data_IF_735994311683
#
_entry.id   IF_735994311683
#
_cell.length_a   1.000
_cell.length_b   1.000
_cell.length_c   1.000
_cell.angle_alpha   90.00
_cell.angle_beta   90.00
_cell.angle_gamma   90.00
#
_symmetry.space_group_name_H-M   'P 1'
#
loop_
_entity.id
_entity.type
_entity.pdbx_description
1 polymer ?
#
# COMPACT_ATOMS: atom_id res chain seq x y z
N UNK A 1 -28.18 2.16 -34.12
CA UNK A 1 -27.49 0.97 -34.55
C UNK A 1 -26.51 1.32 -34.22
N UNK A 2 -25.93 2.17 -33.77
CA UNK A 2 -24.40 2.37 -32.75
C UNK A 2 -23.90 1.75 -31.58
N UNK A 3 -25.02 2.43 -31.02
CA UNK A 3 -25.61 2.10 -29.22
C UNK A 3 -25.49 0.81 -29.01
N UNK A 4 -26.08 0.07 -30.07
CA UNK A 4 -25.76 -1.66 -29.86
C UNK A 4 -24.56 -2.37 -29.58
N UNK A 5 -23.52 -1.89 -30.45
CA UNK A 5 -22.51 -2.58 -30.87
C UNK A 5 -21.09 -1.98 -29.62
N UNK A 6 -21.65 -0.77 -29.15
CA UNK A 6 -20.69 -0.38 -27.88
C UNK A 6 -21.19 -1.11 -26.65
N UNK A 7 -22.64 -1.38 -26.56
CA UNK A 7 -23.27 -2.20 -25.43
C UNK A 7 -22.28 -3.60 -25.59
N UNK A 8 -22.49 -4.38 -26.23
CA UNK A 8 -21.83 -5.15 -26.60
C UNK A 8 -20.19 -5.49 -26.39
N UNK A 9 -19.55 -4.47 -26.92
CA UNK A 9 -18.27 -4.78 -26.63
C UNK A 9 -18.02 -3.92 -25.33
N UNK A 10 -18.73 -3.28 -24.24
CA UNK A 10 -18.52 -3.38 -22.94
C UNK A 10 -18.96 -4.60 -22.51
N UNK A 11 -20.13 -5.08 -22.24
CA UNK A 11 -20.16 -6.95 -21.44
C UNK A 11 -19.66 -7.63 -21.87
N UNK A 12 -18.88 -7.47 -23.46
CA UNK A 12 -17.24 -8.73 -23.54
C UNK A 12 -16.20 -8.21 -22.87
N UNK A 13 -15.97 -6.89 -23.05
CA UNK A 13 -14.85 -6.20 -22.32
C UNK A 13 -14.66 -6.86 -20.90
N UNK A 14 -15.90 -6.26 -19.83
CA UNK A 14 -16.13 -6.97 -18.76
C UNK A 14 -16.30 -8.27 -18.18
N UNK A 15 -16.65 -9.17 -19.46
CA UNK A 15 -16.32 -10.67 -19.00
C UNK A 15 -14.79 -10.72 -18.97
N UNK A 16 -14.09 -10.43 -19.98
CA UNK A 16 -13.03 -10.45 -20.22
C UNK A 16 -12.03 -9.86 -18.64
N UNK A 17 -11.85 -8.65 -18.58
CA UNK A 17 -11.50 -7.94 -17.28
C UNK A 17 -11.87 -9.31 -16.06
N UNK A 18 -13.05 -9.45 -15.88
CA UNK A 18 -13.23 -10.27 -14.94
C UNK A 18 -12.20 -11.05 -14.31
N UNK A 19 -11.14 -11.67 -15.10
CA UNK A 19 -9.85 -12.30 -14.96
C UNK A 19 -8.74 -12.08 -14.04
N UNK A 20 -8.55 -10.93 -14.39
CA UNK A 20 -7.90 -9.74 -13.91
C UNK A 20 -8.04 -9.77 -12.17
N UNK A 21 -6.95 -10.27 -11.16
CA UNK A 21 -7.66 -10.26 -10.13
C UNK A 21 -7.38 -8.73 -9.58
N UNK A 22 -6.76 -8.13 -9.97
CA UNK A 22 -6.64 -6.32 -9.40
C UNK A 22 -7.27 -5.38 -10.13
N UNK A 23 -8.29 -6.09 -11.35
CA UNK A 23 -9.68 -5.27 -11.33
C UNK A 23 -10.87 -5.50 -10.75
N UNK A 24 -11.61 -4.87 -10.20
CA UNK A 24 -13.18 -4.70 -9.52
C UNK A 24 -14.11 -5.26 -10.39
N UNK A 25 -14.60 -6.41 -10.56
CA UNK A 25 -15.58 -7.09 -11.33
C UNK A 25 -16.65 -5.75 -11.86
N UNK A 26 -17.16 -5.92 -12.92
CA UNK A 26 -18.08 -5.09 -13.11
C UNK A 26 -19.25 -5.83 -14.25
N UNK A 27 -20.36 -5.19 -14.06
CA UNK A 27 -21.15 -5.30 -15.22
C UNK A 27 -21.82 -4.29 -15.79
N UNK A 28 -22.08 -4.49 -16.77
CA UNK A 28 -23.22 -3.79 -17.91
C UNK A 28 -24.65 -3.36 -17.25
N UNK A 29 -25.35 -2.68 -16.75
CA UNK A 29 -26.67 -3.04 -16.78
C UNK A 29 -27.54 -2.12 -17.40
N UNK A 30 -29.06 -2.62 -18.03
CA UNK A 30 -29.73 -1.19 -18.57
C UNK A 30 -28.99 -0.34 -19.59
N UNK A 31 -28.32 -0.51 -19.95
CA UNK A 31 -27.49 0.01 -21.37
C UNK A 31 -27.45 1.71 -20.91
N UNK A 32 -27.17 1.59 -19.41
CA UNK A 32 -26.72 3.14 -19.10
C UNK A 32 -26.08 3.14 -17.85
N UNK A 33 -25.63 1.78 -16.94
CA UNK A 33 -25.18 1.73 -15.67
C UNK A 33 -24.19 0.65 -15.44
N UNK A 34 -22.93 1.23 -14.87
CA UNK A 34 -21.62 0.27 -14.94
C UNK A 34 -21.69 -0.03 -13.39
N UNK A 35 -22.01 -1.12 -13.38
CA UNK A 35 -22.21 -1.72 -11.72
C UNK A 35 -21.14 -2.22 -11.24
N UNK A 36 -20.01 -2.02 -10.15
CA UNK A 36 -19.01 -2.42 -9.81
C UNK A 36 -19.32 -2.87 -8.73
N UNK A 37 -18.03 -4.58 -8.36
CA UNK A 37 -18.58 -5.71 -7.09
C UNK A 37 -17.57 -5.29 -6.49
N UNK A 38 -17.80 -4.66 -5.57
CA UNK A 38 -16.86 -4.62 -4.49
C UNK A 38 -15.77 -5.23 -3.59
N UNK A 39 -16.34 -6.82 -3.67
CA UNK A 39 -15.61 -7.78 -3.09
C UNK A 39 -15.48 -7.67 -1.15
N UNK A 40 -14.40 -8.24 -0.72
CA UNK A 40 -14.17 -7.93 0.59
C UNK A 40 -13.33 -7.06 0.68
N UNK A 41 -12.71 -6.37 -0.08
CA UNK A 41 -11.71 -4.77 0.14
C UNK A 41 -12.20 -3.73 0.82
N UNK A 42 -11.49 -3.16 1.65
CA UNK A 42 -12.12 -1.78 2.53
C UNK A 42 -11.81 -0.64 1.62
N UNK A 43 -12.33 0.14 1.41
CA UNK A 43 -12.15 1.53 0.29
C UNK A 43 -10.54 2.32 1.10
N UNK A 44 -9.88 2.66 0.21
CA UNK A 44 -8.47 3.13 -0.15
C UNK A 44 -8.66 4.30 0.92
N UNK A 45 -9.91 5.18 0.91
CA UNK A 45 -10.23 6.39 1.58
C UNK A 45 -10.22 6.25 2.77
N UNK A 46 -11.23 5.36 3.63
CA UNK A 46 -11.16 4.72 4.82
C UNK A 46 -10.22 3.86 5.56
N UNK A 47 -9.14 3.61 4.90
CA UNK A 47 -8.15 2.73 4.90
C UNK A 47 -6.78 3.94 5.20
N UNK A 48 -6.47 4.60 4.81
CA UNK A 48 -6.06 5.69 4.35
C UNK A 48 -6.06 7.01 6.15
N UNK A 49 -7.46 6.57 6.15
CA UNK A 49 -8.12 8.17 7.43
C UNK A 49 -6.96 7.44 8.81
N UNK A 50 -6.44 6.26 8.79
CA UNK A 50 -5.60 5.72 10.15
C UNK A 50 -4.61 5.57 9.82
N UNK A 51 -3.18 6.41 10.68
CA UNK A 51 -2.05 6.18 10.22
C UNK A 51 -1.48 4.74 10.22
N UNK A 52 -0.38 4.78 9.03
CA UNK A 52 0.10 3.49 8.67
C UNK A 52 1.38 3.11 8.74
N UNK A 53 2.16 1.74 9.19
CA UNK A 53 3.70 1.46 9.28
C UNK A 53 3.99 1.43 8.07
N UNK A 54 5.33 1.77 7.72
CA UNK A 54 6.18 1.85 7.07
C UNK A 54 5.74 0.63 5.73
N UNK A 55 6.32 -0.46 6.43
CA UNK A 55 5.91 -1.74 5.85
C UNK A 55 4.37 -1.73 5.00
N UNK A 56 3.41 -1.37 5.66
CA UNK A 56 1.94 -1.31 5.00
C UNK A 56 1.75 -0.37 3.49
N UNK A 57 2.71 0.65 3.94
CA UNK A 57 2.81 1.27 2.48
C UNK A 57 3.19 1.19 1.83
N UNK A 58 4.64 0.66 1.67
CA UNK A 58 5.52 -0.58 0.73
C UNK A 58 4.65 -1.60 0.09
N UNK A 59 3.47 -2.39 0.94
CA UNK A 59 2.74 -3.48 0.44
C UNK A 59 1.99 -2.96 -0.44
N UNK A 60 1.21 -1.82 -0.40
CA UNK A 60 0.66 -0.79 -0.94
C UNK A 60 1.32 -0.54 -2.36
N UNK A 61 2.42 0.27 -2.25
CA UNK A 61 3.31 0.80 -3.35
C UNK A 61 3.53 -0.28 -4.27
N UNK A 62 4.16 -1.36 -4.06
CA UNK A 62 4.35 -2.51 -4.55
C UNK A 62 3.23 -3.36 -5.48
N UNK A 63 1.92 -3.72 -4.41
CA UNK A 63 0.95 -3.39 -5.13
C UNK A 63 0.48 -2.59 -6.58
N UNK A 64 0.39 -1.63 -6.29
CA UNK A 64 -0.11 -0.24 -7.26
C UNK A 64 1.16 -0.81 -8.53
N UNK A 65 2.46 -0.53 -8.32
CA UNK A 65 3.19 -0.91 -9.40
C UNK A 65 3.26 -2.12 -9.80
N UNK A 66 2.77 -3.34 -9.13
CA UNK A 66 2.73 -4.61 -10.29
C UNK A 66 1.26 -4.86 -10.79
N UNK A 67 0.56 -4.21 -10.38
CA UNK A 67 -0.87 -3.60 -11.04
C UNK A 67 -0.26 -3.04 -12.63
N UNK A 68 0.62 -1.92 -12.29
CA UNK A 68 0.62 -1.13 -13.96
C UNK A 68 1.50 -1.92 -15.13
N UNK A 69 2.41 -3.08 -14.33
CA UNK A 69 3.15 -3.88 -15.42
C UNK A 69 1.73 -4.95 -15.83
N UNK A 70 1.32 -5.70 -14.80
CA UNK A 70 0.69 -6.70 -15.09
C UNK A 70 -0.54 -5.81 -16.25
N UNK A 71 -0.70 -4.31 -16.03
CA UNK A 71 -2.06 -3.70 -17.09
C UNK A 71 -1.05 -3.51 -18.39
N UNK A 72 0.21 -3.65 -19.03
CA UNK A 72 1.25 -3.45 -19.85
C UNK A 72 0.89 -4.86 -20.28
N UNK A 73 1.41 -6.00 -19.63
CA UNK A 73 0.88 -7.21 -20.26
C UNK A 73 -0.31 -7.62 -20.59
N UNK A 74 -1.48 -7.05 -20.08
CA UNK A 74 -3.07 -7.34 -20.64
C UNK A 74 -3.56 -6.23 -21.31
N UNK A 75 -2.60 -5.22 -21.97
CA UNK A 75 -2.75 -4.82 -22.92
C UNK A 75 -4.41 -3.44 -21.90
N UNK A 76 -4.02 -3.15 -20.83
CA UNK A 76 -5.52 -2.45 -20.31
C UNK A 76 -4.30 -0.93 -20.57
N UNK A 77 -5.28 -0.17 -21.18
CA UNK A 77 -5.50 1.61 -20.84
C UNK A 77 -5.43 1.73 -19.78
N UNK A 78 -3.91 2.64 -19.13
CA UNK A 78 -4.00 2.90 -18.12
C UNK A 78 -4.55 3.88 -17.51
N UNK A 79 -4.80 5.01 -18.58
CA UNK A 79 -5.79 6.59 -18.29
C UNK A 79 -7.05 5.93 -18.48
N UNK A 80 -7.75 4.84 -18.11
CA UNK A 80 -9.13 4.28 -18.20
C UNK A 80 -9.42 3.76 -16.70
N UNK A 81 -7.85 3.41 -16.00
CA UNK A 81 -7.96 3.70 -14.73
C UNK A 81 -8.55 4.43 -13.64
N UNK A 82 -9.08 4.41 -12.70
CA UNK A 82 -9.56 5.42 -11.73
C UNK A 82 -8.68 5.30 -10.56
N UNK A 83 -7.64 7.02 -10.54
CA UNK A 83 -7.29 7.00 -9.61
C UNK A 83 -7.73 7.71 -8.56
N UNK A 84 -9.00 7.28 -7.76
CA UNK A 84 -9.66 8.14 -7.07
C UNK A 84 -9.93 6.76 -5.83
N UNK A 85 -9.20 7.41 -4.56
CA UNK A 85 -9.39 6.48 -3.46
C UNK A 85 -10.58 5.89 -2.85
N UNK A 86 -12.07 6.35 -3.18
CA UNK A 86 -13.24 6.14 -3.24
C UNK A 86 -13.62 4.86 -4.19
N UNK A 87 -12.50 4.53 -4.83
CA UNK A 87 -12.88 3.65 -6.46
C UNK A 87 -11.70 2.93 -6.36
N UNK A 88 -10.48 2.72 -5.07
CA UNK A 88 -9.57 1.60 -4.47
C UNK A 88 -10.32 1.20 -3.90
N UNK A 89 -10.16 -0.22 -3.76
CA UNK A 89 -9.92 -1.18 -2.37
C UNK A 89 -8.75 -1.63 -2.48
N UNK A 90 -8.87 -2.01 -0.90
CA UNK A 90 -7.46 -2.60 -0.74
C UNK A 90 -8.06 -4.03 0.30
N UNK A 91 -7.18 -4.90 0.09
CA UNK A 91 -8.16 -6.35 0.77
C UNK A 91 -6.29 -6.82 1.23
N UNK A 92 -6.43 -6.36 3.02
CA UNK A 92 -5.57 -6.66 3.68
C UNK A 92 -4.69 -7.99 3.66
N UNK A 93 -5.61 -9.14 3.67
CA UNK A 93 -5.26 -10.71 4.18
C UNK A 93 -4.21 -10.82 2.54
N UNK A 94 -4.80 -10.54 1.16
CA UNK A 94 -4.64 -11.34 0.15
C UNK A 94 -3.26 -10.14 -0.27
N UNK A 95 -3.30 -9.08 0.23
CA UNK A 95 -2.58 -7.42 -0.57
C UNK A 95 -2.63 -7.21 -1.79
N UNK A 96 -3.85 -7.52 -1.96
CA UNK A 96 -4.44 -7.00 -2.78
C UNK A 96 -5.26 -5.46 -3.18
N UNK A 97 -4.48 -4.67 -4.33
CA UNK A 97 -5.14 -3.37 -4.40
C UNK A 97 -5.99 -3.68 -5.95
N UNK A 98 -7.24 -3.49 -5.64
CA UNK A 98 -8.17 -3.50 -6.61
C UNK A 98 -8.38 -2.14 -6.74
N UNK A 99 -8.51 -1.85 -8.45
CA UNK A 99 -8.55 -1.00 -9.10
C UNK A 99 -10.16 -0.76 -10.13
N UNK A 100 -10.74 0.23 -9.86
CA UNK A 100 -12.09 0.29 -10.98
C UNK A 100 -11.44 0.89 -12.27
N UNK A 101 -12.15 0.69 -13.37
CA UNK A 101 -11.56 0.24 -15.24
C UNK A 101 -13.06 0.90 -15.71
N UNK A 102 -12.73 2.01 -16.57
CA UNK A 102 -13.83 2.87 -16.94
C UNK A 102 -13.47 2.31 -18.61
N UNK A 103 -14.51 0.81 -19.37
CA UNK A 103 -14.63 0.75 -20.58
C UNK A 103 -14.57 1.31 -21.76
N UNK A 104 -15.19 2.91 -21.60
CA UNK A 104 -14.99 3.72 -22.32
C UNK A 104 -13.68 4.71 -22.62
N UNK A 105 -14.01 5.82 -24.12
CA UNK A 105 -12.88 6.47 -23.97
C UNK A 105 -13.60 8.14 -23.07
N UNK A 106 -12.40 8.19 -21.98
CA UNK A 106 -12.35 9.53 -21.29
C UNK A 106 -11.32 9.97 -21.40
N UNK A 107 -10.93 11.18 -22.18
CA UNK A 107 -10.20 12.29 -22.46
C UNK A 107 -9.83 12.64 -20.79
N UNK A 108 -9.66 12.08 -20.45
CA UNK A 108 -8.84 12.42 -18.85
C UNK A 108 -7.52 13.72 -19.27
N UNK A 109 -7.54 14.68 -19.51
CA UNK A 109 -6.08 15.26 -19.88
C UNK A 109 -5.34 15.27 -18.74
N UNK A 110 -4.03 14.41 -18.55
CA UNK A 110 -3.47 13.97 -17.60
C UNK A 110 -2.37 13.79 -18.29
N UNK A 111 -1.39 14.87 -17.90
CA UNK A 111 0.23 14.77 -18.00
C UNK A 111 1.23 14.58 -17.37
N UNK A 112 0.90 13.82 -16.28
CA UNK A 112 1.65 13.41 -15.10
C UNK A 112 1.27 11.14 -15.06
N UNK A 113 2.86 11.07 -14.87
CA UNK A 113 2.92 9.27 -14.85
C UNK A 113 1.33 9.16 -13.82
N UNK A 114 0.75 7.73 -14.03
CA UNK A 114 0.55 7.07 -13.27
C UNK A 114 0.87 6.57 -11.95
N UNK A 115 2.13 6.78 -11.69
CA UNK A 115 2.87 6.71 -10.28
C UNK A 115 3.30 7.76 -10.08
N UNK A 116 3.32 9.18 -10.54
CA UNK A 116 3.49 10.11 -9.86
C UNK A 116 2.06 10.66 -8.89
N UNK A 117 1.05 10.22 -9.72
CA UNK A 117 -0.55 10.04 -9.05
C UNK A 117 -0.88 9.85 -8.21
N UNK A 118 -0.05 8.48 -7.95
CA UNK A 118 -0.35 7.55 -6.37
C UNK A 118 0.50 7.76 -5.42
N UNK A 119 1.93 8.38 -6.19
CA UNK A 119 2.12 8.90 -5.00
C UNK A 119 2.00 9.81 -4.49
N UNK A 120 0.87 11.08 -5.05
CA UNK A 120 0.89 12.22 -4.90
C UNK A 120 -0.17 11.84 -3.81
N UNK A 121 -1.07 10.96 -4.49
CA UNK A 121 -2.72 10.80 -3.24
C UNK A 121 -1.86 10.30 -1.85
N UNK A 122 -1.32 9.63 -1.93
CA UNK A 122 -0.39 8.85 -0.48
C UNK A 122 0.11 10.06 0.35
N UNK A 123 1.04 10.65 -0.90
CA UNK A 123 1.40 11.95 0.09
C UNK A 123 0.08 13.11 0.69
N UNK A 124 -0.64 12.90 -0.11
CA UNK A 124 -1.92 14.11 0.83
C UNK A 124 -3.11 13.50 2.10
N UNK A 125 -2.69 12.24 1.64
CA UNK A 125 -3.80 11.74 2.29
C UNK A 125 -3.06 11.74 3.84
N UNK A 126 -1.51 11.56 3.93
CA UNK A 126 -1.00 11.49 5.45
C UNK A 126 -0.86 13.06 5.83
N UNK A 127 -0.95 13.98 5.15
CA UNK A 127 -0.50 15.14 5.54
C UNK A 127 -2.16 15.76 6.07
N UNK A 128 -2.90 15.74 5.58
CA UNK A 128 -4.73 15.47 5.88
C UNK A 128 -4.92 15.12 6.91
N UNK A 129 -4.32 13.37 6.99
CA UNK A 129 -4.76 13.12 8.30
C UNK A 129 -3.74 13.12 9.39
N UNK A 130 -2.89 14.44 9.56
CA UNK A 130 -1.78 14.55 10.14
C UNK A 130 -0.70 13.52 10.53
N UNK A 131 -0.51 12.32 9.82
CA UNK A 131 0.30 11.29 10.67
C UNK A 131 1.62 11.75 10.98
N UNK A 132 1.89 11.26 11.94
CA UNK A 132 3.03 11.95 12.70
C UNK A 132 4.39 10.81 13.15
N UNK A 133 4.32 10.12 12.19
CA UNK A 133 5.66 9.14 12.00
C UNK A 133 6.13 9.28 11.08
N UNK A 134 7.42 9.94 12.10
CA UNK A 134 8.72 10.88 11.17
C UNK A 134 9.55 9.67 10.10
N UNK A 135 9.60 8.35 10.23
CA UNK A 135 10.03 7.68 9.48
C UNK A 135 8.74 7.60 8.17
N UNK A 136 7.99 7.44 8.26
CA UNK A 136 7.01 7.30 7.24
C UNK A 136 6.94 8.56 6.63
N UNK A 137 6.73 9.66 6.98
CA UNK A 137 6.88 10.93 6.67
C UNK A 137 8.03 11.06 5.76
N UNK A 138 9.67 10.78 6.00
CA UNK A 138 10.31 10.89 5.75
C UNK A 138 10.57 9.69 4.21
N UNK A 139 10.29 8.43 4.75
CA UNK A 139 9.51 7.95 3.35
C UNK A 139 9.69 8.32 2.39
N UNK A 140 7.87 8.98 2.34
CA UNK A 140 6.70 9.25 1.49
C UNK A 140 7.74 10.90 1.37
N UNK A 141 8.28 11.30 1.49
CA UNK A 141 8.96 12.79 1.00
C UNK A 141 9.86 11.88 -0.10
N UNK A 142 10.91 10.82 0.69
CA UNK A 142 12.01 10.35 -0.84
C UNK A 142 10.91 9.87 -1.86
N UNK A 143 10.09 9.21 -1.15
CA UNK A 143 9.22 8.49 -3.17
C UNK A 143 8.73 9.85 -3.65
N UNK A 144 8.05 11.24 -3.17
CA UNK A 144 8.08 12.65 -3.93
C UNK A 144 9.04 12.91 -4.92
N UNK A 145 10.28 12.91 -4.23
CA UNK A 145 11.76 12.98 -5.03
C UNK A 145 12.05 11.87 -5.81
N UNK A 146 11.89 10.50 -5.61
CA UNK A 146 12.48 9.54 -6.63
C UNK A 146 11.69 9.73 -7.58
N UNK A 147 10.11 9.94 -7.55
CA UNK A 147 8.73 10.12 -8.75
C UNK A 147 9.12 11.12 -9.75
N UNK A 148 10.05 12.27 -9.30
CA UNK A 148 9.83 13.43 -10.21
C UNK A 148 11.30 13.49 -10.56
N UNK A 149 12.49 12.50 -10.38
CA UNK A 149 13.29 11.84 -11.04
C UNK A 149 13.70 11.27 -11.66
N UNK A 150 12.57 10.22 -11.63
CA UNK A 150 12.81 8.59 -12.45
C UNK A 150 11.74 8.36 -13.19
N UNK A 151 11.57 8.64 -14.35
CA UNK A 151 10.70 8.62 -15.75
C UNK A 151 11.00 6.68 -15.78
N UNK A 152 11.45 5.57 -15.31
CA UNK A 152 12.20 5.01 -15.66
C UNK A 152 11.36 3.85 -14.31
N UNK A 153 10.60 3.12 -14.83
CA UNK A 153 9.80 1.79 -13.91
C UNK A 153 11.07 0.79 -13.60
N UNK A 154 11.84 0.39 -14.00
CA UNK A 154 12.96 -0.42 -13.03
C UNK A 154 13.53 0.26 -11.78
N UNK A 155 13.67 1.78 -11.58
CA UNK A 155 14.13 2.63 -10.99
C UNK A 155 12.78 2.49 -9.37
N UNK A 156 11.93 2.16 -9.85
CA UNK A 156 10.81 1.81 -8.39
C UNK A 156 11.00 0.75 -7.64
N UNK A 157 11.30 -0.67 -8.49
CA UNK A 157 11.37 -1.54 -7.89
C UNK A 157 12.95 -1.66 -7.64
N UNK A 158 13.72 -0.72 -7.68
CA UNK A 158 15.21 -0.44 -6.97
C UNK A 158 14.82 0.13 -5.67
N UNK A 159 13.96 0.87 -6.01
CA UNK A 159 13.40 1.96 -4.63
C UNK A 159 12.81 1.40 -3.44
N UNK A 160 11.48 0.39 -3.85
CA UNK A 160 10.84 -0.11 -2.56
C UNK A 160 11.86 -1.55 -2.24
N UNK A 161 12.34 -1.99 -3.42
CA UNK A 161 13.57 -2.86 -2.62
C UNK A 161 13.92 -2.52 -0.93
N UNK A 162 15.25 -1.60 -1.85
CA UNK A 162 16.05 -0.82 -0.84
C UNK A 162 14.75 -0.15 0.19
N UNK A 163 13.95 0.69 0.70
CA UNK A 163 13.21 1.34 1.33
C UNK A 163 12.82 -0.38 2.32
N UNK A 164 12.67 -1.27 1.88
CA UNK A 164 12.29 -2.68 2.27
C UNK A 164 13.61 -3.23 3.26
N UNK A 165 14.48 -3.47 2.51
CA UNK A 165 15.91 -3.59 3.07
C UNK A 165 16.16 -2.89 4.28
N UNK A 166 15.91 -1.36 4.32
CA UNK A 166 16.04 -0.43 5.73
C UNK A 166 15.36 -0.91 6.82
N UNK A 167 14.19 -1.08 6.23
CA UNK A 167 13.20 -1.36 7.57
C UNK A 167 13.13 -2.56 8.29
N UNK A 168 13.52 -3.57 7.36
CA UNK A 168 14.23 -4.81 7.75
C UNK A 168 15.62 -4.82 9.05
N UNK A 169 16.49 -4.22 8.15
CA UNK A 169 17.53 -3.70 9.23
C UNK A 169 17.45 -2.97 10.31
N UNK A 170 16.34 -2.26 10.59
CA UNK A 170 16.32 -1.42 11.64
C UNK A 170 15.25 -2.16 12.61
N UNK A 171 14.73 -3.16 12.37
CA UNK A 171 13.77 -4.10 12.97
C UNK A 171 14.79 -5.13 13.93
N UNK A 172 15.50 -5.37 12.73
CA UNK A 172 16.81 -6.76 13.87
C UNK A 172 17.51 -6.01 14.54
N UNK A 173 17.96 -4.50 14.13
CA UNK A 173 18.68 -4.04 15.06
C UNK A 173 17.90 -3.59 16.61
N UNK A 174 16.28 -3.18 16.37
CA UNK A 174 15.44 -2.98 17.29
C UNK A 174 15.45 -3.98 18.40
N UNK A 175 14.97 -5.67 18.07
CA UNK A 175 14.70 -6.60 18.12
C UNK A 175 16.37 -6.88 18.82
N UNK A 176 17.28 -6.82 18.54
CA UNK A 176 18.62 -7.07 19.51
C UNK A 176 18.40 -5.96 20.42
N UNK A 177 18.47 -4.65 20.50
CA UNK A 177 18.65 -3.93 21.49
C UNK A 177 17.53 -4.41 22.76
N UNK A 178 16.21 -4.44 22.44
CA UNK A 178 15.38 -5.47 23.14
C UNK A 178 15.90 -6.79 23.90
N UNK A 179 16.49 -7.61 23.01
CA UNK A 179 16.89 -9.01 23.72
C UNK A 179 18.17 -8.33 25.09
N UNK A 180 19.27 -7.17 24.26
CA UNK A 180 20.41 -6.64 25.78
C UNK A 180 19.60 -6.31 27.11
N UNK A 181 18.07 -5.38 26.41
CA UNK A 181 17.92 -4.44 27.40
C UNK A 181 17.14 -5.86 28.43
N UNK A 182 16.74 -6.96 28.04
CA UNK A 182 15.89 -7.99 28.57
C UNK A 182 17.03 -9.09 29.60
N UNK A 183 18.22 -8.86 28.95
CA UNK A 183 19.01 -9.55 29.53
C UNK A 183 19.35 -8.46 30.76
N UNK A 184 20.40 -7.69 30.60
CA UNK A 184 20.74 -6.45 31.38
C UNK A 184 19.53 -6.74 32.71
N UNK A 185 18.30 -6.90 32.21
CA UNK A 185 17.07 -6.58 33.20
C UNK A 185 17.26 -7.97 34.57
N UNK A 186 17.20 -8.79 33.97
CA UNK A 186 16.86 -10.62 34.39
C UNK A 186 18.25 -10.14 35.21
N UNK A 187 19.49 -10.11 34.77
CA UNK A 187 20.98 -10.26 35.20
C UNK A 187 21.23 -9.06 36.52
N UNK A 188 20.32 -7.79 36.19
CA UNK A 188 20.21 -7.29 37.73
C UNK A 188 19.17 -7.07 38.51
N UNK A 189 18.36 -8.56 37.86
CA UNK A 189 17.36 -8.86 38.98
C UNK A 189 17.42 -9.64 39.48
N UNK A 190 18.37 -10.89 39.32
CA UNK A 190 19.14 -12.05 40.30
C UNK A 190 20.29 -11.74 40.64
N UNK A 191 20.48 -10.36 40.68
CA UNK A 191 21.92 -10.08 42.08
C UNK A 191 21.23 -9.14 42.64
N UNK A 192 20.19 -8.09 42.41
CA UNK A 192 19.77 -7.87 43.45
C UNK A 192 18.80 -8.76 44.61
N UNK A 193 18.32 -9.98 44.08
CA UNK A 193 17.57 -10.90 44.51
C UNK A 193 18.77 -11.45 45.68
N UNK A 194 20.00 -11.60 45.17
CA UNK A 194 21.07 -12.08 45.40
C UNK A 194 21.27 -11.42 47.10
N UNK A 195 21.41 -10.26 46.90
CA UNK A 195 21.71 -9.02 47.47
C UNK A 195 20.67 -8.91 49.11
N UNK A 196 19.78 -9.17 48.43
CA UNK A 196 18.81 -9.20 49.94
C UNK A 196 18.74 -10.39 50.20
N UNK A 197 18.79 -11.70 49.61
CA UNK A 197 18.87 -12.88 50.93
C UNK A 197 20.42 -13.15 51.28
N UNK A 198 21.15 -12.19 51.18
CA UNK A 198 22.13 -12.09 52.06
C UNK A 198 22.35 -11.42 52.84
N UNK A 199 21.23 -10.03 52.56
CA UNK A 199 21.19 -8.91 54.20
C UNK A 199 19.90 -9.71 55.13
N UNK A 200 19.20 -10.09 54.36
CA UNK A 200 18.09 -11.12 55.57
C UNK A 200 19.11 -11.91 56.13
N UNK A 201 19.94 -12.83 55.78
CA UNK A 201 20.70 -13.98 56.44
C UNK A 201 21.88 -13.85 57.06
N UNK A 202 21.89 -12.30 57.62
CA UNK A 202 22.93 -11.53 58.18
C UNK A 202 22.16 -11.12 59.38
N UNK A 203 20.65 -10.96 59.05
CA UNK A 203 19.96 -10.20 60.14
C UNK A 203 19.02 -11.76 61.55
N UNK A 204 18.86 -12.23 60.92
CA UNK A 204 18.74 -13.59 61.67
C UNK A 204 19.92 -14.30 62.27
N UNK A 205 20.95 -14.29 63.01
CA UNK A 205 21.92 -14.41 63.46
C UNK A 205 22.45 -12.57 64.56
#
# INVERSE_FOLDING_TARGET
MTICAEEKSIAYQGKMLTAIPWLLPFEWRNGQELVYQKGTGQRLTDWLKKEKREEEILDLLENYYKNQKDAEAYLIDKEKIILDPDWMFWENETKILRLAYIPWDISIGVQHSFVERFAKLIWYAAVQQKWQNERLILMLYRMQIAVKHQNQPRLWDQWIEQEKRKIKELNLIKERALDILTEDSEENSKNWIGRLKERFAVAVR
#
